data_IF_366095879633
#
_entry.id   IF_366095879633
#
_cell.length_a   1.000
_cell.length_b   1.000
_cell.length_c   1.000
_cell.angle_alpha   90.00
_cell.angle_beta   90.00
_cell.angle_gamma   90.00
#
_symmetry.space_group_name_H-M   'P 1'
#
loop_
_entity.id
_entity.type
_entity.pdbx_description
1 polymer ?
#
# COMPACT_ATOMS: atom_id res chain seq x y z
N UNK A 1 31.39 19.04 -6.20
CA UNK A 1 30.33 18.52 -4.96
C UNK A 1 30.40 17.05 -4.61
N UNK A 2 31.03 16.49 -4.02
CA UNK A 2 31.04 14.98 -4.00
C UNK A 2 30.74 14.84 -2.91
N UNK A 3 29.83 13.05 -2.81
CA UNK A 3 29.97 12.48 -1.86
C UNK A 3 30.74 11.80 -0.73
N UNK A 4 31.31 12.35 0.13
CA UNK A 4 32.54 11.51 0.50
C UNK A 4 32.17 10.45 1.95
N UNK A 5 31.01 10.44 2.26
CA UNK A 5 30.44 9.42 2.92
C UNK A 5 29.48 9.57 3.62
N UNK A 6 28.98 9.18 5.16
CA UNK A 6 28.17 9.39 5.55
C UNK A 6 27.98 9.72 7.30
N UNK A 7 26.95 10.21 7.43
CA UNK A 7 27.39 10.31 9.21
C UNK A 7 25.74 9.95 9.34
N UNK A 8 25.86 9.51 10.75
CA UNK A 8 24.65 7.96 11.33
C UNK A 8 25.14 8.78 12.70
N UNK A 9 23.68 8.86 13.46
CA UNK A 9 23.24 8.65 15.07
C UNK A 9 23.12 7.14 16.15
N UNK A 10 24.55 7.11 16.56
CA UNK A 10 23.68 5.67 17.55
C UNK A 10 23.10 5.89 18.59
N UNK A 11 22.45 5.00 19.37
CA UNK A 11 21.64 4.96 20.63
C UNK A 11 22.13 5.57 21.88
N UNK A 12 23.30 5.92 21.67
CA UNK A 12 23.63 6.73 22.86
C UNK A 12 23.91 8.33 22.52
N UNK A 13 23.28 8.24 21.37
CA UNK A 13 23.47 10.05 20.95
C UNK A 13 24.69 10.52 19.86
N UNK A 14 25.45 9.69 20.06
CA UNK A 14 26.56 10.24 19.37
C UNK A 14 26.87 10.01 18.00
N UNK A 15 26.80 11.07 17.45
CA UNK A 15 27.02 11.22 15.63
C UNK A 15 28.57 10.82 15.26
N UNK A 16 28.51 9.34 14.45
CA UNK A 16 29.74 8.66 13.58
C UNK A 16 29.87 9.19 12.34
N UNK A 17 30.93 9.94 11.51
CA UNK A 17 30.78 9.92 10.56
C UNK A 17 31.93 8.95 10.05
N UNK A 18 31.65 8.17 8.53
CA UNK A 18 32.30 7.05 7.98
C UNK A 18 32.32 7.79 6.66
N UNK A 19 33.74 7.69 6.21
CA UNK A 19 34.40 8.04 4.90
C UNK A 19 34.13 6.15 3.77
N UNK A 20 33.66 7.11 2.83
CA UNK A 20 33.64 6.13 1.42
C UNK A 20 35.07 6.37 0.54
N UNK A 21 35.86 5.09 0.55
CA UNK A 21 36.47 5.07 -0.16
C UNK A 21 36.27 5.20 -1.79
N UNK A 22 35.30 5.08 -2.59
CA UNK A 22 34.81 4.70 -3.76
C UNK A 22 33.51 5.51 -4.35
N UNK A 23 31.89 5.37 -2.92
CA UNK A 23 31.12 5.76 -3.75
C UNK A 23 30.17 6.06 -2.25
N UNK A 24 29.10 6.54 -2.44
CA UNK A 24 28.22 6.16 -1.06
C UNK A 24 26.74 5.83 -1.80
N UNK A 25 26.31 4.49 -1.65
CA UNK A 25 25.33 3.80 -2.48
C UNK A 25 23.58 4.62 -1.52
N UNK A 26 23.17 5.40 -2.32
CA UNK A 26 21.48 5.88 -1.74
C UNK A 26 20.50 4.97 -1.98
N UNK A 27 20.13 4.22 -1.20
CA UNK A 27 18.74 3.00 -1.18
C UNK A 27 17.70 2.94 -0.30
N UNK A 28 17.57 3.99 0.02
CA UNK A 28 16.40 4.56 1.76
C UNK A 28 14.90 4.30 1.30
N UNK A 29 14.52 3.52 -0.01
CA UNK A 29 13.47 3.67 -0.35
C UNK A 29 12.88 5.30 -0.69
N UNK A 30 11.35 4.85 -1.51
CA UNK A 30 10.65 6.06 -2.08
C UNK A 30 11.02 7.37 -0.82
N UNK A 31 10.53 6.99 0.61
CA UNK A 31 10.54 8.06 1.32
C UNK A 31 12.28 8.64 2.04
N UNK A 32 12.85 7.55 2.25
CA UNK A 32 13.97 8.27 3.02
C UNK A 32 14.87 8.59 2.32
N UNK A 33 14.70 7.80 0.58
CA UNK A 33 16.00 8.18 -0.30
C UNK A 33 15.90 10.03 -0.60
N UNK A 34 15.16 10.35 -0.96
CA UNK A 34 14.75 11.51 -0.87
C UNK A 34 14.70 12.27 0.33
N UNK A 35 13.88 12.29 0.82
CA UNK A 35 14.86 13.18 2.69
C UNK A 35 16.49 13.24 3.28
N UNK A 36 16.76 11.92 2.61
CA UNK A 36 18.57 12.05 2.98
C UNK A 36 19.24 12.99 1.59
N UNK A 37 18.84 12.95 0.22
CA UNK A 37 18.93 13.64 -0.61
C UNK A 37 19.20 15.26 0.00
N UNK A 38 17.71 15.74 0.50
CA UNK A 38 17.19 16.92 0.96
C UNK A 38 18.11 17.65 2.16
N UNK A 39 18.25 16.59 2.99
CA UNK A 39 19.15 16.71 4.10
C UNK A 39 20.82 17.04 3.62
N UNK A 40 21.06 16.24 2.58
CA UNK A 40 22.60 16.60 2.25
C UNK A 40 22.38 17.59 1.43
N UNK A 41 21.53 18.98 0.87
CA UNK A 41 21.52 19.68 0.18
C UNK A 41 21.33 19.25 -1.13
N UNK A 42 20.58 18.41 -1.81
CA UNK A 42 20.27 18.22 -3.11
C UNK A 42 18.73 18.21 -3.27
N UNK A 43 18.02 19.10 -3.40
CA UNK A 43 16.72 19.23 -3.91
C UNK A 43 16.59 20.51 -4.29
N UNK A 44 14.97 20.84 -4.01
CA UNK A 44 14.56 21.89 -4.52
C UNK A 44 15.04 23.30 -3.82
N UNK A 45 15.35 23.97 -4.28
CA UNK A 45 16.54 25.09 -3.90
C UNK A 45 15.70 25.67 -2.50
N UNK A 46 13.84 26.16 -3.00
CA UNK A 46 13.35 26.96 -2.34
C UNK A 46 13.69 26.52 -1.20
N UNK A 47 12.80 25.22 -0.99
CA UNK A 47 12.64 24.09 0.26
C UNK A 47 13.85 23.72 1.10
N UNK A 48 14.94 24.17 1.06
CA UNK A 48 16.40 23.57 1.53
C UNK A 48 16.25 25.23 2.42
N UNK A 49 16.48 26.20 1.50
CA UNK A 49 16.37 27.36 2.07
C UNK A 49 15.57 27.58 3.17
N UNK A 50 14.37 27.21 3.04
CA UNK A 50 13.63 27.05 4.26
C UNK A 50 13.44 26.51 5.49
N UNK A 51 14.09 25.42 5.31
CA UNK A 51 14.93 25.16 6.06
C UNK A 51 16.80 25.23 6.84
N UNK A 52 17.05 26.05 6.91
CA UNK A 52 18.26 26.19 6.16
C UNK A 52 19.39 25.48 6.08
N UNK A 53 19.02 24.72 5.35
CA UNK A 53 19.84 23.70 4.45
C UNK A 53 20.80 24.73 3.53
N UNK A 54 22.42 24.29 3.26
CA UNK A 54 23.03 24.47 2.36
C UNK A 54 22.35 24.02 1.62
N UNK A 55 22.37 24.75 -0.08
CA UNK A 55 22.13 24.48 -1.67
C UNK A 55 23.43 23.66 -2.00
N UNK A 56 23.48 22.28 -1.91
CA UNK A 56 24.74 21.67 -3.04
C UNK A 56 24.01 21.61 -4.53
N UNK A 57 22.93 21.17 -4.82
CA UNK A 57 22.15 20.84 -5.70
C UNK A 57 21.33 21.32 -5.53
N UNK A 58 20.40 22.39 -7.01
CA UNK A 58 19.09 22.69 -7.21
C UNK A 58 18.44 21.54 -8.33
N UNK A 59 17.87 20.84 -7.31
CA UNK A 59 17.37 19.72 -8.11
C UNK A 59 15.82 19.58 -8.24
N UNK A 60 14.68 20.41 -8.43
CA UNK A 60 13.42 20.53 -7.98
C UNK A 60 12.42 18.96 -7.92
N UNK A 61 12.92 18.19 -9.03
CA UNK A 61 12.28 16.71 -8.88
C UNK A 61 12.72 16.32 -7.80
N UNK A 62 13.41 16.38 -6.90
CA UNK A 62 13.42 15.88 -5.55
C UNK A 62 12.57 15.78 -4.60
N UNK A 63 11.99 14.38 -4.22
CA UNK A 63 10.82 14.24 -3.10
C UNK A 63 9.26 14.61 -4.34
N UNK A 64 9.41 14.92 -5.41
CA UNK A 64 8.30 15.39 -6.39
C UNK A 64 8.07 13.40 -6.83
N UNK A 65 6.39 13.42 -7.49
CA UNK A 65 5.92 13.03 -8.29
C UNK A 65 5.74 11.70 -7.51
N UNK A 66 5.52 11.47 -5.75
CA UNK A 66 5.60 10.63 -5.40
C UNK A 66 4.18 9.70 -6.03
N UNK A 67 4.24 8.47 -6.17
CA UNK A 67 3.05 7.33 -6.59
C UNK A 67 2.87 6.09 -5.92
N UNK A 68 1.64 5.74 -5.55
CA UNK A 68 2.02 4.73 -4.50
C UNK A 68 -0.10 4.28 -5.23
N UNK A 69 -0.08 2.81 -4.89
CA UNK A 69 -1.16 2.34 -5.48
C UNK A 69 -2.63 2.43 -4.63
N UNK A 70 -3.64 3.23 -4.72
CA UNK A 70 -4.64 3.16 -4.00
C UNK A 70 -5.38 2.25 -3.83
N UNK A 71 -6.12 1.38 -2.84
CA UNK A 71 -6.64 0.47 -2.67
C UNK A 71 -8.01 -0.08 -2.26
N UNK A 72 -9.04 -0.44 -2.67
CA UNK A 72 -10.33 -0.46 -2.56
C UNK A 72 -10.47 -1.49 -2.34
N UNK A 73 -11.44 -1.82 -1.11
CA UNK A 73 -11.61 -3.63 -0.48
C UNK A 73 -12.97 -3.84 -0.73
N UNK A 74 -13.77 -4.82 -1.03
CA UNK A 74 -14.92 -5.19 -1.22
C UNK A 74 -15.07 -6.00 -0.23
N UNK A 75 -16.19 -6.50 0.89
CA UNK A 75 -15.94 -7.27 1.72
C UNK A 75 -17.54 -8.12 1.67
N UNK A 76 -17.33 -9.56 1.67
CA UNK A 76 -18.63 -10.67 1.31
C UNK A 76 -18.89 -11.34 2.51
N UNK A 77 -19.84 -11.79 3.05
CA UNK A 77 -20.33 -12.77 3.82
C UNK A 77 -19.86 -14.18 2.82
N UNK A 78 -19.70 -15.36 4.00
CA UNK A 78 -18.90 -16.39 3.28
C UNK A 78 -20.09 -17.23 4.03
N UNK A 79 -21.40 -17.64 3.01
CA UNK A 79 -22.26 -18.68 3.11
C UNK A 79 -21.89 -20.47 3.98
N UNK A 80 -20.40 -20.41 3.42
CA UNK A 80 -19.71 -21.78 3.75
C UNK A 80 -18.39 -21.42 4.64
N UNK A 81 -18.79 -22.52 5.47
CA UNK A 81 -17.51 -22.50 6.64
C UNK A 81 -16.13 -22.81 6.06
N UNK A 82 -15.56 -22.03 5.03
CA UNK A 82 -14.39 -22.37 4.17
C UNK A 82 -13.39 -21.23 4.44
N UNK A 83 -13.79 -19.86 5.04
CA UNK A 83 -12.69 -19.27 4.81
C UNK A 83 -11.66 -19.06 6.53
N UNK A 84 -10.80 -18.63 6.27
CA UNK A 84 -9.54 -18.86 7.44
C UNK A 84 -10.04 -18.00 8.68
N UNK A 85 -11.22 -17.58 9.26
CA UNK A 85 -11.55 -16.75 10.34
C UNK A 85 -11.25 -17.52 11.68
N UNK A 86 -12.42 -19.21 11.76
CA UNK A 86 -11.55 -20.11 12.16
C UNK A 86 -10.07 -20.07 12.56
N UNK A 87 -9.44 -19.96 11.90
CA UNK A 87 -7.85 -20.04 12.35
C UNK A 87 -7.01 -18.55 13.08
N UNK A 88 -8.17 -17.41 13.15
CA UNK A 88 -7.85 -16.94 13.52
C UNK A 88 -8.21 -15.89 14.51
N UNK A 89 -8.68 -17.06 15.55
CA UNK A 89 -9.20 -16.96 17.08
C UNK A 89 -8.13 -17.75 17.73
N UNK A 90 -8.14 -17.42 18.56
CA UNK A 90 -7.01 -17.80 19.32
C UNK A 90 -6.53 -19.87 19.73
N UNK A 91 -7.36 -20.72 19.61
CA UNK A 91 -7.63 -21.92 19.40
C UNK A 91 -6.49 -22.29 18.00
N UNK A 92 -7.57 -21.56 17.21
CA UNK A 92 -7.03 -21.97 15.74
C UNK A 92 -5.63 -21.33 15.59
N UNK A 93 -4.84 -20.18 15.83
CA UNK A 93 -3.80 -19.87 16.00
C UNK A 93 -3.03 -20.85 15.96
N UNK A 94 -2.92 -20.97 17.52
CA UNK A 94 -1.77 -22.00 18.06
C UNK A 94 -2.16 -23.01 17.50
N UNK A 95 -3.13 -23.84 16.97
CA UNK A 95 -3.37 -25.29 15.97
C UNK A 95 -2.46 -24.82 14.33
N UNK A 96 -2.40 -23.79 14.13
CA UNK A 96 -1.86 -23.01 13.18
C UNK A 96 -0.07 -23.16 13.10
N UNK A 97 -0.04 -22.30 13.52
CA UNK A 97 1.34 -22.37 14.42
C UNK A 97 2.63 -23.53 14.56
N UNK A 98 1.05 -24.56 15.69
CA UNK A 98 2.19 -25.79 15.87
C UNK A 98 2.00 -26.51 14.20
N UNK A 99 1.28 -26.55 13.30
CA UNK A 99 1.27 -26.90 12.32
C UNK A 99 2.55 -26.41 11.45
N UNK A 100 2.74 -25.57 11.04
CA UNK A 100 3.68 -25.23 10.61
C UNK A 100 5.07 -24.98 10.79
N UNK A 101 5.16 -25.12 12.37
CA UNK A 101 6.50 -25.00 13.00
C UNK A 101 6.72 -26.94 12.75
N UNK A 102 5.83 -27.64 12.96
CA UNK A 102 6.06 -29.26 12.69
C UNK A 102 6.30 -29.25 11.37
N UNK A 103 5.39 -29.13 10.09
CA UNK A 103 5.50 -29.36 9.15
C UNK A 103 6.18 -28.77 7.83
N UNK A 104 5.61 -27.35 8.06
CA UNK A 104 6.00 -25.72 7.26
C UNK A 104 5.07 -25.68 6.41
N UNK A 105 3.77 -26.14 6.40
CA UNK A 105 2.58 -26.07 5.95
C UNK A 105 1.38 -25.19 6.32
N UNK A 106 0.12 -25.01 6.12
CA UNK A 106 -1.00 -24.81 6.29
C UNK A 106 -1.00 -22.53 6.15
N UNK A 107 -1.78 -22.51 6.93
CA UNK A 107 -2.61 -20.68 6.82
C UNK A 107 -0.88 -19.67 7.17
N UNK A 108 -0.04 -20.74 7.79
CA UNK A 108 1.09 -19.69 8.19
C UNK A 108 2.04 -19.73 7.43
N UNK A 109 2.26 -20.28 6.29
CA UNK A 109 3.20 -20.54 5.10
C UNK A 109 2.13 -19.96 3.68
N UNK A 110 0.77 -19.48 3.71
CA UNK A 110 0.44 -18.48 2.86
C UNK A 110 0.84 -17.28 3.03
N UNK A 111 0.78 -16.52 1.89
CA UNK A 111 0.58 -15.07 2.17
C UNK A 111 -1.30 -14.84 2.30
N UNK A 112 -1.47 -15.42 2.56
CA UNK A 112 -3.10 -15.29 2.15
C UNK A 112 -3.88 -14.01 1.47
N UNK A 113 -3.02 -14.27 0.49
CA UNK A 113 -3.84 -14.21 -0.73
C UNK A 113 -3.92 -14.57 -2.04
N UNK A 114 -5.40 -15.95 -2.10
CA UNK A 114 -5.17 -16.74 -2.76
C UNK A 114 -5.21 -16.92 -4.50
N UNK A 115 -5.76 -15.94 -5.03
CA UNK A 115 -6.09 -15.33 -6.31
C UNK A 115 -5.84 -14.28 -6.19
N UNK A 116 -5.28 -13.60 -7.50
CA UNK A 116 -4.70 -12.53 -7.65
C UNK A 116 -5.14 -12.37 -9.74
N UNK A 117 -5.96 -11.40 -10.10
CA UNK A 117 -6.19 -11.29 -11.36
C UNK A 117 -5.72 -9.77 -12.06
N UNK A 118 -5.20 -9.36 -12.66
CA UNK A 118 -4.55 -8.26 -13.46
C UNK A 118 -5.66 -8.02 -14.72
N UNK A 119 -6.77 -6.91 -14.47
CA UNK A 119 -7.60 -6.94 -15.74
C UNK A 119 -7.57 -5.39 -16.43
N UNK A 120 -8.10 -5.75 -17.42
CA UNK A 120 -7.79 -4.13 -18.14
C UNK A 120 -9.61 -3.49 -17.66
N UNK A 121 -9.87 -2.02 -17.49
CA UNK A 121 -10.99 -1.62 -16.94
C UNK A 121 -11.89 -1.41 -18.10
N UNK A 122 -11.90 -1.56 -19.35
CA UNK A 122 -12.60 -1.59 -20.38
C UNK A 122 -11.92 -2.16 -22.06
N UNK A 123 -12.65 -1.97 -22.98
CA UNK A 123 -12.15 -2.08 -24.37
C UNK A 123 -11.65 -1.04 -24.82
N UNK A 124 -10.24 -1.24 -25.45
CA UNK A 124 -8.73 -0.25 -25.75
C UNK A 124 -7.64 -0.40 -24.86
N UNK A 125 -7.84 -0.62 -23.77
CA UNK A 125 -7.17 -0.57 -22.47
C UNK A 125 -5.77 -1.80 -23.08
N UNK A 126 -4.67 -1.33 -23.29
CA UNK A 126 -3.38 -1.61 -23.82
C UNK A 126 -2.53 -2.88 -22.96
N UNK A 127 -2.87 -2.74 -21.83
CA UNK A 127 -2.54 -3.11 -20.94
C UNK A 127 -3.33 -3.31 -19.75
N UNK A 128 -3.62 -4.57 -18.86
CA UNK A 128 -4.11 -4.93 -17.29
C UNK A 128 -4.10 -2.84 -15.94
N UNK A 129 -4.56 -2.52 -15.59
CA UNK A 129 -4.82 -1.11 -15.49
C UNK A 129 -5.57 -1.25 -13.81
N UNK A 130 -5.87 -2.58 -13.06
CA UNK A 130 -6.74 -2.95 -12.04
C UNK A 130 -6.34 -4.12 -11.54
N UNK A 131 -5.70 -4.66 -10.57
CA UNK A 131 -5.19 -5.80 -10.01
C UNK A 131 -6.33 -5.77 -9.08
N UNK A 132 -7.01 -7.10 -8.98
CA UNK A 132 -7.61 -8.14 -7.97
C UNK A 132 -7.39 -8.98 -7.37
N UNK A 133 -7.13 -8.92 -5.68
CA UNK A 133 -6.44 -9.75 -5.27
C UNK A 133 -7.22 -10.01 -4.22
N UNK A 134 -7.72 -11.39 -4.14
CA UNK A 134 -8.96 -11.85 -2.98
C UNK A 134 -7.37 -12.73 -1.81
N UNK A 135 -8.77 -12.48 -0.71
CA UNK A 135 -8.29 -13.05 0.76
C UNK A 135 -9.20 -13.68 1.55
N UNK A 136 -9.37 -14.79 1.66
CA UNK A 136 -10.47 -15.73 2.00
C UNK A 136 -10.78 -15.28 3.61
N UNK A 137 -10.19 -14.10 4.34
CA UNK A 137 -10.91 -13.67 5.15
C UNK A 137 -11.16 -12.11 5.05
N UNK A 138 -12.11 -11.76 6.18
CA UNK A 138 -12.58 -10.10 5.93
C UNK A 138 -12.22 -9.24 6.85
N UNK A 139 -11.05 -8.77 6.82
CA UNK A 139 -10.23 -7.54 7.99
C UNK A 139 -11.39 -6.05 8.50
N UNK A 140 -11.63 -5.71 9.55
CA UNK A 140 -11.95 -4.61 9.92
C UNK A 140 -10.79 -3.29 9.65
N UNK A 141 -11.30 -2.30 8.80
CA UNK A 141 -10.65 -1.18 8.59
C UNK A 141 -10.22 -0.26 10.09
N UNK A 142 -11.04 -0.29 10.74
CA UNK A 142 -10.79 0.60 12.47
C UNK A 142 -9.46 -0.25 12.93
N UNK A 143 -10.11 -1.18 13.06
CA UNK A 143 -9.16 -2.62 14.29
C UNK A 143 -8.03 -3.23 13.60
N UNK A 144 -8.09 -3.20 12.50
CA UNK A 144 -7.53 -4.45 11.68
C UNK A 144 -7.40 -5.64 12.10
N UNK A 145 -8.52 -6.28 12.64
CA UNK A 145 -8.91 -7.24 12.83
C UNK A 145 -9.64 -8.05 12.27
N UNK A 146 -9.63 -9.36 11.94
CA UNK A 146 -10.71 -10.34 11.18
C UNK A 146 -11.80 -10.04 11.72
N UNK A 147 -13.02 -9.89 10.78
CA UNK A 147 -14.12 -9.99 11.17
C UNK A 147 -14.63 -10.93 11.52
N UNK A 148 -15.39 -11.30 13.00
CA UNK A 148 -15.74 -12.25 13.73
C UNK A 148 -16.75 -13.46 12.73
N UNK A 149 -16.54 -13.65 11.62
CA UNK A 149 -17.73 -14.04 11.22
C UNK A 149 -17.10 -14.87 9.76
N UNK A 150 -17.52 -15.86 8.99
CA UNK A 150 -17.06 -16.29 8.10
C UNK A 150 -17.30 -15.04 6.34
N UNK A 151 -15.87 -14.44 6.47
CA UNK A 151 -16.41 -14.12 5.44
C UNK A 151 -14.99 -13.69 4.04
N UNK A 152 -15.29 -13.49 2.73
CA UNK A 152 -14.03 -12.72 2.40
C UNK A 152 -14.17 -11.63 1.93
N UNK A 153 -12.58 -10.94 1.41
CA UNK A 153 -12.73 -9.76 0.59
C UNK A 153 -11.72 -9.10 -0.54
N UNK A 154 -12.23 -8.67 -1.17
CA UNK A 154 -11.87 -8.37 -2.72
C UNK A 154 -10.89 -7.25 -2.52
N UNK A 155 -9.67 -7.03 -2.91
CA UNK A 155 -8.92 -5.80 -3.09
C UNK A 155 -8.67 -5.42 -4.33
N UNK A 156 -9.05 -4.01 -4.41
CA UNK A 156 -8.93 -3.24 -6.00
C UNK A 156 -8.12 -2.12 -5.95
N UNK A 157 -6.84 -3.26 -6.28
CA UNK A 157 -5.87 -1.62 -6.71
C UNK A 157 -5.38 -1.27 -8.34
N UNK A 158 -4.90 -0.07 -8.08
CA UNK A 158 -4.75 0.64 -9.33
C UNK A 158 -3.58 0.50 -9.35
N UNK A 159 -2.92 -0.26 -10.92
CA UNK A 159 -1.76 -0.49 -11.41
C UNK A 159 -0.65 0.98 -11.92
N UNK A 160 -1.62 1.49 -12.53
CA UNK A 160 -1.57 3.24 -13.15
C UNK A 160 -2.20 4.17 -12.74
N UNK A 161 -2.50 4.59 -11.38
CA UNK A 161 -3.03 5.79 -10.93
C UNK A 161 -2.16 6.79 -11.72
N UNK A 162 -3.04 7.81 -11.55
CA UNK A 162 -2.81 9.26 -11.99
C UNK A 162 -2.04 10.35 -11.44
N UNK A 163 -3.35 10.30 -10.05
CA UNK A 163 -2.44 10.89 -8.86
C UNK A 163 -1.13 11.38 -8.70
N UNK A 164 -0.40 11.91 -8.26
CA UNK A 164 0.43 12.61 -7.98
C UNK A 164 1.01 13.25 -6.67
N UNK A 165 1.36 12.61 -5.60
CA UNK A 165 2.45 13.22 -4.44
C UNK A 165 3.61 14.04 -4.43
N UNK A 166 4.16 14.11 -3.60
CA UNK A 166 5.49 14.44 -2.66
C UNK A 166 5.79 13.84 -1.37
N UNK A 167 6.97 13.94 -1.52
CA UNK A 167 8.33 14.36 -0.04
C UNK A 167 9.02 15.61 0.47
N UNK A 168 8.42 16.09 1.46
CA UNK A 168 9.03 17.11 1.79
C UNK A 168 9.62 16.96 3.54
N UNK A 169 10.91 17.56 3.43
CA UNK A 169 11.14 17.78 5.21
C UNK A 169 10.42 18.63 6.02
N UNK A 170 10.44 18.39 6.79
CA UNK A 170 9.56 19.01 8.08
C UNK A 170 10.28 20.34 9.18
N UNK A 171 11.82 19.67 8.71
CA UNK A 171 12.81 20.49 9.37
C UNK A 171 13.74 19.92 9.16
N UNK A 172 15.06 20.28 9.28
CA UNK A 172 16.46 19.72 9.08
C UNK A 172 17.22 18.67 10.20
N UNK A 173 16.22 18.49 10.68
CA UNK A 173 16.49 17.25 11.92
C UNK A 173 16.42 15.60 11.42
N UNK A 174 17.43 14.90 10.94
CA UNK A 174 17.19 13.63 10.27
C UNK A 174 16.11 12.80 10.98
N UNK A 175 16.01 12.49 12.07
CA UNK A 175 15.38 12.17 13.36
C UNK A 175 13.56 12.51 13.02
N UNK A 176 13.26 13.79 12.26
CA UNK A 176 12.15 13.84 12.15
C UNK A 176 11.63 13.61 10.92
N UNK A 177 10.48 12.74 11.29
CA UNK A 177 9.74 11.90 9.64
C UNK A 177 9.57 13.17 8.89
N UNK A 178 9.88 13.06 7.69
CA UNK A 178 9.25 13.78 6.47
C UNK A 178 7.70 13.99 6.22
N UNK A 179 7.34 15.05 5.62
CA UNK A 179 6.16 15.19 5.14
C UNK A 179 5.50 14.31 3.99
N UNK A 180 4.73 13.46 4.00
CA UNK A 180 4.49 12.80 2.99
C UNK A 180 3.13 13.01 2.26
N UNK A 181 3.14 13.30 1.07
CA UNK A 181 1.31 13.81 0.78
C UNK A 181 1.43 12.78 -0.66
N UNK A 182 0.60 11.91 -0.54
CA UNK A 182 0.21 11.43 -1.05
C UNK A 182 -0.59 11.38 -2.20
N UNK A 183 -1.37 12.21 -2.20
CA UNK A 183 -3.02 12.57 -2.60
C UNK A 183 -3.67 11.58 -3.75
N UNK A 184 -3.89 10.89 -2.74
CA UNK A 184 -4.60 9.78 -3.80
C UNK A 184 -5.80 10.01 -4.51
N UNK A 185 -6.65 9.77 -5.09
CA UNK A 185 -7.66 9.48 -5.94
C UNK A 185 -7.97 11.52 -6.22
N UNK A 186 -7.16 12.37 -6.06
CA UNK A 186 -7.09 13.80 -6.67
C UNK A 186 -7.20 13.91 -7.89
N UNK A 187 -6.73 13.02 -9.01
CA UNK A 187 -7.03 13.13 -10.47
C UNK A 187 -8.15 12.12 -10.35
N UNK A 188 -9.06 12.84 -11.30
CA UNK A 188 -10.55 11.79 -11.49
C UNK A 188 -10.53 10.81 -11.80
N UNK A 189 -9.64 10.45 -12.74
CA UNK A 189 -9.51 9.23 -13.69
C UNK A 189 -9.41 8.08 -12.57
N UNK A 190 -8.29 8.28 -11.39
CA UNK A 190 -8.39 7.32 -10.00
C UNK A 190 -9.51 6.61 -10.04
N UNK A 191 -10.22 8.19 -9.54
CA UNK A 191 -11.96 7.22 -8.72
C UNK A 191 -12.44 6.91 -10.02
N UNK A 192 -12.74 7.38 -11.40
CA UNK A 192 -12.98 5.75 -12.45
C UNK A 192 -12.77 4.94 -12.47
N UNK A 193 -11.43 4.60 -12.41
CA UNK A 193 -11.27 3.12 -12.63
C UNK A 193 -11.43 2.59 -11.37
N UNK A 194 -11.23 2.87 -10.10
CA UNK A 194 -11.80 2.39 -9.03
C UNK A 194 -13.17 2.06 -9.28
N UNK A 195 -14.14 3.07 -9.34
CA UNK A 195 -15.58 2.34 -9.84
C UNK A 195 -15.62 1.19 -11.01
N UNK A 196 -14.78 1.53 -11.44
CA UNK A 196 -14.80 0.13 -12.97
C UNK A 196 -14.39 -0.94 -11.94
N UNK A 197 -13.92 -1.06 -11.47
CA UNK A 197 -13.04 -2.12 -10.62
C UNK A 197 -13.80 -2.95 -9.75
N UNK A 198 -14.95 -2.11 -8.72
CA UNK A 198 -15.68 -2.43 -7.61
C UNK A 198 -17.04 -2.81 -8.65
N UNK A 199 -17.12 -2.14 -10.15
CA UNK A 199 -18.04 -3.21 -10.79
C UNK A 199 -17.97 -4.13 -11.21
N UNK A 200 -16.46 -4.41 -11.74
CA UNK A 200 -16.13 -5.74 -12.13
C UNK A 200 -15.74 -6.94 -10.85
N UNK A 201 -15.44 -6.48 -9.76
CA UNK A 201 -15.43 -7.41 -8.83
C UNK A 201 -17.09 -7.89 -8.50
N UNK A 202 -17.98 -6.72 -8.75
CA UNK A 202 -19.53 -7.34 -8.28
C UNK A 202 -20.04 -8.16 -9.25
N UNK A 203 -19.57 -7.92 -10.85
CA UNK A 203 -19.72 -9.16 -11.83
C UNK A 203 -19.15 -10.25 -11.08
N UNK A 204 -17.54 -10.71 -11.33
CA UNK A 204 -17.32 -11.49 -10.68
C UNK A 204 -18.17 -12.65 -9.91
N UNK A 205 -18.26 -12.03 -8.54
CA UNK A 205 -18.41 -12.53 -7.34
C UNK A 205 -20.34 -12.97 -7.88
N UNK A 206 -20.67 -12.13 -8.80
CA UNK A 206 -21.98 -12.55 -9.33
C UNK A 206 -22.00 -13.83 -10.03
N UNK A 207 -20.91 -14.46 -10.43
CA UNK A 207 -20.82 -15.77 -11.37
C UNK A 207 -21.38 -16.79 -10.64
N UNK A 208 -21.82 -18.04 -11.18
CA UNK A 208 -22.50 -18.97 -10.38
C UNK A 208 -21.86 -19.71 -10.12
N UNK A 209 -20.03 -19.57 -10.02
CA UNK A 209 -18.88 -20.31 -8.90
C UNK A 209 -19.22 -19.58 -8.19
N UNK A 210 -19.03 -18.44 -8.02
CA UNK A 210 -19.29 -17.86 -6.31
C UNK A 210 -20.85 -18.00 -5.68
N UNK A 211 -21.91 -18.45 -6.52
CA UNK A 211 -23.12 -18.35 -5.62
C UNK A 211 -23.23 -19.21 -4.44
N UNK A 212 -22.60 -20.75 -4.58
CA UNK A 212 -22.93 -21.33 -3.08
C UNK A 212 -22.06 -20.87 -1.84
N UNK A 213 -21.04 -19.89 -1.97
CA UNK A 213 -20.22 -19.27 -1.00
C UNK A 213 -20.72 -17.44 -0.96
N UNK A 214 -21.24 -16.72 -1.64
CA UNK A 214 -21.26 -15.64 -1.33
C UNK A 214 -22.49 -15.67 -0.87
N UNK A 215 -22.62 -14.92 0.32
CA UNK A 215 -23.55 -13.79 1.24
C UNK A 215 -23.88 -12.28 0.81
N UNK A 216 -23.95 -11.79 1.61
CA UNK A 216 -24.61 -10.31 1.79
C UNK A 216 -22.71 -9.55 1.12
N UNK A 217 -23.20 -8.10 0.76
CA UNK A 217 -21.99 -7.47 0.63
C UNK A 217 -21.96 -7.15 1.71
N UNK A 218 -20.92 -6.87 2.63
CA UNK A 218 -20.99 -5.92 4.10
C UNK A 218 -20.22 -4.96 3.81
N UNK A 219 -19.07 -4.47 2.88
CA UNK A 219 -18.87 -2.98 2.29
C UNK A 219 -18.29 -3.22 0.72
N UNK A 220 -18.54 -1.93 0.12
CA UNK A 220 -19.43 -0.82 0.69
C UNK A 220 -20.80 -1.05 1.15
N UNK A 221 -21.11 -1.99 0.59
CA UNK A 221 -22.49 -2.49 0.57
C UNK A 221 -23.99 -2.24 -0.50
N UNK A 222 -24.73 -3.04 -0.87
CA UNK A 222 -25.73 -3.56 -2.14
C UNK A 222 -26.43 -1.97 -2.28
N UNK A 223 -26.28 -1.07 -1.36
CA UNK A 223 -26.74 0.39 -1.70
C UNK A 223 -26.18 1.18 -2.02
N UNK A 224 -24.55 1.25 -2.06
CA UNK A 224 -23.12 2.07 -2.80
C UNK A 224 -23.58 1.71 -4.40
N UNK A 225 -24.51 2.12 -5.31
CA UNK A 225 -24.40 1.58 -6.53
C UNK A 225 -23.80 2.73 -7.41
N UNK A 226 -24.80 4.37 -7.54
CA UNK A 226 -24.38 5.27 -8.21
C UNK A 226 -22.29 5.66 -7.97
N UNK A 227 -22.00 6.30 -8.95
CA UNK A 227 -20.82 6.69 -9.12
C UNK A 227 -20.59 8.02 -7.35
N UNK A 228 -21.53 8.88 -7.12
CA UNK A 228 -21.51 9.42 -6.17
C UNK A 228 -21.45 8.35 -4.67
N UNK A 229 -22.44 7.47 -5.11
CA UNK A 229 -22.51 6.77 -3.36
C UNK A 229 -21.26 5.89 -3.39
N UNK A 230 -20.24 5.84 -4.54
CA UNK A 230 -19.03 4.93 -4.41
C UNK A 230 -17.78 6.07 -3.98
N UNK A 231 -18.11 7.49 -4.49
CA UNK A 231 -17.07 8.42 -4.18
C UNK A 231 -17.10 8.77 -2.47
#
# INVERSE_FOLDING_TARGET
>A
NEAIGISYKKANGETIKVEASQEVILSAGAVGSPQLLMLSGVGPASHLKEHNIPVVADLPGVGQNLNDHPDFVLKFQCLKPVSIWPQTRLIGRTLAGMRWILRRDGICASNQFEAVACVRSGAGVEYPDIQLTLSPAAVDDQTWKPLPEHAFQIHVGLMRNFSRGNITLRNADPATPPRILANYLKDPRDRDLLRKGIRIVREIVNQPAFKPFRGDEIYPGSNAQSDSELD
#
